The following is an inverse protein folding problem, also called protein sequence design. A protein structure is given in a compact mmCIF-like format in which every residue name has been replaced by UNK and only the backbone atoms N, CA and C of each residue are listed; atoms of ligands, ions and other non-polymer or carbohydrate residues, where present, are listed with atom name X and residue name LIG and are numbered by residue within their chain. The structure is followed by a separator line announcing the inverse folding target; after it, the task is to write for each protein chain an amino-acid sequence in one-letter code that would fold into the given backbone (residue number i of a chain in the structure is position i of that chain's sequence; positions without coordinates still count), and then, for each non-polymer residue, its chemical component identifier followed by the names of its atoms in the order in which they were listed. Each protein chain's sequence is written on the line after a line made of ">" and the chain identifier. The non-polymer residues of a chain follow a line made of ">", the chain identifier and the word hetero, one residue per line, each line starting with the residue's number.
data_IF_629437579314
#
_entry.id   IF_629437579314
#
_cell.length_a   1.000
_cell.length_b   1.000
_cell.length_c   1.000
_cell.angle_alpha   90.00
_cell.angle_beta   90.00
_cell.angle_gamma   90.00
#
_symmetry.space_group_name_H-M   'P 1'
#
loop_
_entity.id
_entity.type
_entity.pdbx_description
1 polymer ?
#
# COMPACT_ATOMS: atom_id res chain seq x y z
N UNK A 1 -22.60 -4.39 10.20
CA UNK A 1 -21.42 -3.41 10.70
C UNK A 1 -19.81 -4.49 11.04
N UNK A 2 -19.93 -5.71 12.21
CA UNK A 2 -18.83 -6.80 12.17
C UNK A 2 -17.62 -6.41 10.95
N UNK A 3 -18.25 -7.18 9.85
CA UNK A 3 -17.64 -7.16 8.70
C UNK A 3 -16.77 -6.10 7.78
N UNK A 4 -17.93 -4.93 8.24
CA UNK A 4 -16.76 -3.56 7.95
C UNK A 4 -16.02 -3.44 8.57
N UNK A 5 -16.04 -3.47 9.85
CA UNK A 5 -15.05 -3.30 10.42
C UNK A 5 -13.76 -4.11 10.53
N UNK A 6 -13.77 -5.51 10.03
CA UNK A 6 -13.03 -6.22 9.98
C UNK A 6 -12.30 -6.22 8.59
N UNK A 7 -13.25 -5.77 7.86
CA UNK A 7 -12.63 -5.24 6.29
C UNK A 7 -11.86 -3.84 6.86
N UNK A 8 -11.88 -3.08 7.16
CA UNK A 8 -10.88 -1.68 7.78
C UNK A 8 -9.80 -2.23 8.10
N UNK A 9 -10.28 -2.96 9.32
CA UNK A 9 -8.65 -3.46 9.87
C UNK A 9 -7.76 -4.15 9.20
N UNK A 10 -8.41 -5.16 8.24
CA UNK A 10 -7.78 -5.91 7.08
C UNK A 10 -7.22 -5.09 6.18
N UNK A 11 -7.66 -3.96 5.82
CA UNK A 11 -7.18 -2.92 4.73
C UNK A 11 -6.06 -2.12 5.04
N UNK A 12 -6.23 -1.79 6.55
CA UNK A 12 -5.08 -1.14 7.20
C UNK A 12 -3.99 -1.71 7.00
N UNK A 13 -3.83 -3.41 7.32
CA UNK A 13 -2.89 -4.11 7.33
C UNK A 13 -2.61 -4.24 6.34
N UNK A 14 -2.82 -4.19 5.10
CA UNK A 14 -2.71 -4.02 3.91
C UNK A 14 -1.97 -3.17 3.54
N UNK A 15 -2.38 -1.67 3.70
CA UNK A 15 -1.48 -0.85 3.32
C UNK A 15 -0.23 -0.52 4.60
N UNK A 16 -0.27 -1.20 5.75
CA UNK A 16 1.12 -1.22 6.25
C UNK A 16 2.17 -2.09 5.41
N UNK A 17 1.18 -3.66 5.09
CA UNK A 17 2.57 -4.12 4.40
C UNK A 17 2.69 -3.33 2.97
N UNK A 18 2.15 -2.92 2.28
CA UNK A 18 2.45 -2.04 0.71
C UNK A 18 3.52 -1.63 0.98
N UNK A 19 3.37 -0.40 2.18
CA UNK A 19 4.00 0.72 2.48
C UNK A 19 5.22 -0.06 2.34
N UNK A 20 5.60 -0.75 3.64
CA UNK A 20 6.77 -1.75 3.74
C UNK A 20 7.50 -2.85 2.65
N UNK A 21 6.74 -2.86 1.73
CA UNK A 21 7.08 -3.46 0.81
C UNK A 21 8.03 -2.26 -0.64
N UNK A 22 7.03 -1.57 -0.67
CA UNK A 22 7.18 -0.13 -1.55
C UNK A 22 8.79 1.15 -1.01
N UNK A 23 8.49 0.81 0.32
CA UNK A 23 9.85 1.73 1.06
C UNK A 23 11.28 1.56 0.28
N UNK A 24 11.40 0.33 -0.45
CA UNK A 24 12.39 0.29 -0.57
C UNK A 24 12.87 1.15 -2.02
N UNK A 25 11.82 0.93 -3.14
CA UNK A 25 11.69 2.23 -4.25
C UNK A 25 11.34 3.44 -3.73
N UNK A 26 11.33 4.24 -2.87
CA UNK A 26 11.46 5.15 -2.73
C UNK A 26 13.14 5.52 -1.86
N UNK A 27 13.71 4.98 -1.45
CA UNK A 27 14.37 5.01 -0.73
C UNK A 27 16.24 4.44 -1.48
N UNK A 28 15.75 3.67 -2.46
CA UNK A 28 16.90 3.02 -2.72
C UNK A 28 18.41 3.44 -3.39
N UNK A 29 18.18 4.94 -4.04
CA UNK A 29 18.88 5.93 -4.38
C UNK A 29 19.89 6.46 -3.55
N UNK A 30 18.76 6.98 -2.58
CA UNK A 30 19.81 8.09 -1.24
C UNK A 30 20.57 7.02 -0.24
N UNK A 31 20.03 5.89 -0.46
CA UNK A 31 20.78 4.83 1.04
C UNK A 31 21.60 3.91 -0.36
N UNK A 32 21.97 3.79 -1.26
CA UNK A 32 22.80 3.42 -2.07
C UNK A 32 23.94 4.37 -2.37
N UNK A 33 23.50 5.84 -2.79
CA UNK A 33 24.31 6.63 -2.52
C UNK A 33 25.12 7.39 -1.37
N UNK A 34 24.77 6.88 -0.02
CA UNK A 34 25.25 7.11 1.71
C UNK A 34 25.18 8.34 1.58
N UNK A 35 23.71 9.38 0.86
CA UNK A 35 23.15 10.48 1.53
C UNK A 35 22.58 10.27 2.24
N UNK A 36 21.83 9.27 2.78
CA UNK A 36 21.09 9.17 4.23
C UNK A 36 21.60 7.61 4.75
N UNK A 37 21.63 7.79 5.96
CA UNK A 37 21.19 6.13 6.70
C UNK A 37 20.25 5.61 6.22
N UNK A 38 20.27 4.40 6.15
CA UNK A 38 18.74 3.44 6.25
C UNK A 38 17.18 4.07 7.17
N UNK A 39 17.77 4.30 8.30
CA UNK A 39 17.15 4.67 9.57
C UNK A 39 16.13 5.70 9.44
N UNK A 40 17.08 6.66 8.53
CA UNK A 40 17.08 8.24 7.83
C UNK A 40 16.46 8.03 7.14
N UNK A 41 16.31 7.74 6.13
CA UNK A 41 16.08 7.28 4.80
C UNK A 41 15.18 6.80 4.92
N UNK A 42 14.40 5.73 5.61
CA UNK A 42 12.66 5.45 6.10
C UNK A 42 12.27 6.34 6.50
N UNK A 43 12.46 7.48 8.01
CA UNK A 43 11.72 7.95 8.58
C UNK A 43 11.57 9.27 7.16
N UNK A 44 12.30 9.85 6.37
CA UNK A 44 12.31 10.31 5.37
C UNK A 44 10.91 10.21 4.23
N UNK A 45 11.03 8.66 3.86
CA UNK A 45 9.57 8.08 3.01
C UNK A 45 8.33 8.52 3.86
N UNK A 46 8.10 8.03 4.86
CA UNK A 46 7.23 7.94 5.67
C UNK A 46 6.75 9.07 5.70
N UNK A 47 7.34 10.08 6.08
CA UNK A 47 7.19 11.48 6.24
C UNK A 47 5.99 12.06 4.49
N UNK A 48 6.97 11.92 3.81
CA UNK A 48 6.73 12.29 2.50
C UNK A 48 5.53 11.67 1.94
N UNK A 49 5.29 10.84 2.10
CA UNK A 49 4.22 9.53 1.69
C UNK A 49 2.74 9.92 2.74
N UNK A 50 3.00 10.17 4.03
CA UNK A 50 2.01 10.97 4.85
C UNK A 50 1.52 12.42 4.88
N UNK A 51 2.57 13.22 4.45
CA UNK A 51 2.01 14.77 3.29
C UNK A 51 1.20 14.15 1.88
N UNK A 52 1.78 13.08 1.24
CA UNK A 52 1.29 13.43 0.30
C UNK A 52 -0.11 13.01 -0.10
N UNK A 53 -0.42 12.18 0.72
CA UNK A 53 -2.16 11.32 1.40
C UNK A 53 -2.96 12.56 1.32
N UNK A 54 -2.60 13.33 2.20
CA UNK A 54 -3.63 14.77 2.40
C UNK A 54 -3.18 15.77 1.35
N UNK A 55 -2.25 16.34 0.53
CA UNK A 55 -2.27 16.94 -0.60
C UNK A 55 -2.36 16.92 -2.25
N UNK A 56 -2.40 15.24 -1.90
CA UNK A 56 -2.61 14.67 -3.68
C UNK A 56 -4.26 14.26 -3.80
N UNK A 57 -4.36 13.79 -2.42
CA UNK A 57 -5.86 13.02 -2.32
C UNK A 57 -6.22 12.21 -2.99
N UNK A 58 -7.08 11.13 -3.49
CA UNK A 58 -7.83 10.20 -3.63
C UNK A 58 -8.26 10.20 -5.72
N UNK A 59 -7.70 10.95 -5.97
CA UNK A 59 -7.96 11.06 -7.54
C UNK A 59 -7.58 9.74 -7.89
N UNK A 60 -6.44 8.97 -8.34
CA UNK A 60 -6.03 7.73 -8.80
C UNK A 60 -7.38 7.09 -7.99
N UNK A 61 -7.81 6.68 -6.65
CA UNK A 61 -8.68 6.04 -6.02
C UNK A 61 -10.04 5.77 -6.75
N UNK A 62 -10.66 7.14 -7.36
CA UNK A 62 -11.93 7.66 -8.02
C UNK A 62 -11.41 7.30 -9.70
N UNK A 63 -10.26 7.21 -10.08
CA UNK A 63 -10.04 6.81 -11.38
C UNK A 63 -10.13 5.14 -11.77
N UNK A 64 -9.30 4.89 -10.94
CA UNK A 64 -9.09 3.11 -10.86
C UNK A 64 -10.46 2.15 -10.50
N UNK A 65 -11.43 3.04 -9.40
CA UNK A 65 -12.64 2.77 -8.84
C UNK A 65 -13.90 3.07 -10.55
N UNK A 66 -13.83 4.07 -11.32
CA UNK A 66 -15.17 4.10 -11.92
C UNK A 66 -14.54 3.71 -13.21
N UNK A 67 -13.78 3.88 -13.57
CA UNK A 67 -12.83 3.13 -15.24
C UNK A 67 -12.33 1.50 -15.59
N UNK A 68 -11.92 1.10 -14.30
CA UNK A 68 -11.40 -0.34 -14.67
C UNK A 68 -12.38 -1.71 -13.84
N UNK A 69 -13.28 -1.23 -12.92
CA UNK A 69 -14.26 -2.16 -12.27
C UNK A 69 -15.27 -1.49 -12.48
N UNK A 70 -16.56 -2.67 -12.65
CA UNK A 70 -17.92 -2.45 -12.36
C UNK A 70 -18.25 -2.05 -10.90
N UNK A 71 -18.85 -1.70 -10.47
CA UNK A 71 -18.61 -0.98 -9.25
C UNK A 71 -20.21 -1.94 -8.47
N UNK A 72 -21.37 -2.22 -9.30
CA UNK A 72 -22.42 -2.93 -9.41
C UNK A 72 -22.18 -4.20 -8.69
N UNK A 73 -21.05 -4.88 -9.27
CA UNK A 73 -20.82 -6.45 -8.65
C UNK A 73 -19.40 -6.50 -7.58
N UNK A 74 -19.23 -5.03 -6.96
CA UNK A 74 -18.38 -5.25 -5.82
C UNK A 74 -18.97 -5.45 -4.71
N UNK A 75 -19.12 -6.44 -3.90
CA UNK A 75 -19.54 -6.58 -2.88
C UNK A 75 -18.66 -7.04 -1.55
N UNK A 76 -18.89 -6.85 -0.23
CA UNK A 76 -17.89 -6.42 0.64
C UNK A 76 -16.97 -7.92 0.78
N UNK A 77 -17.25 -9.52 0.59
CA UNK A 77 -17.15 -10.49 0.36
C UNK A 77 -15.77 -10.19 -0.77
N UNK A 78 -15.89 -9.71 -2.19
CA UNK A 78 -14.88 -9.38 -3.45
C UNK A 78 -14.06 -8.34 -2.22
N UNK A 79 -14.12 -7.34 -1.95
CA UNK A 79 -13.12 -6.63 -1.24
C UNK A 79 -12.20 -7.17 -0.39
N UNK A 80 -12.93 -7.81 0.43
CA UNK A 80 -12.60 -9.17 1.70
C UNK A 80 -11.49 -10.04 1.08
N UNK A 81 -11.88 -10.97 -0.42
CA UNK A 81 -11.06 -11.90 -0.76
C UNK A 81 -9.47 -11.28 -1.23
N UNK A 82 -10.07 -9.40 -2.45
CA UNK A 82 -9.32 -9.26 -2.89
C UNK A 82 -7.92 -8.63 -2.30
N UNK A 83 -8.21 -8.10 -0.90
CA UNK A 83 -7.24 -7.63 0.52
C UNK A 83 -6.53 -8.97 1.21
N UNK A 84 -7.09 -10.35 0.54
CA UNK A 84 -6.29 -11.07 1.17
C UNK A 84 -5.51 -11.66 0.54
N UNK A 85 -5.94 -11.62 -0.58
CA UNK A 85 -5.02 -12.26 -2.16
C UNK A 85 -4.00 -11.01 -2.34
N UNK A 86 -3.78 -9.76 -2.41
CA UNK A 86 -3.07 -8.65 -2.40
C UNK A 86 -1.98 -9.16 -1.26
N UNK A 87 -2.60 -9.09 0.25
CA UNK A 87 -1.59 -9.53 0.95
C UNK A 87 -0.91 -10.44 1.31
N UNK A 88 -1.34 -11.89 0.66
CA UNK A 88 -0.52 -13.23 0.72
C UNK A 88 0.61 -12.60 0.06
N UNK A 89 0.16 -11.99 -1.34
CA UNK A 89 1.14 -11.99 -2.80
C UNK A 89 1.89 -10.85 -2.36
N UNK A 90 2.16 -9.87 -1.40
CA UNK A 90 2.86 -9.22 -0.93
C UNK A 90 3.74 -9.55 -0.08
N UNK A 91 3.40 -10.62 0.99
CA UNK A 91 4.10 -11.37 1.99
C UNK A 91 4.92 -12.40 1.20
N UNK A 92 4.38 -12.83 0.10
CA UNK A 92 5.48 -13.72 -1.20
C UNK A 92 6.29 -13.33 -1.38
N UNK A 93 5.98 -12.09 -2.19
CA UNK A 93 7.46 -11.55 -3.10
C UNK A 93 8.19 -10.61 -1.96
N UNK A 94 7.91 -10.52 -1.16
CA UNK A 94 8.66 -9.91 -0.26
C UNK A 94 9.58 -10.74 0.59
N UNK A 95 8.96 -12.35 0.49
CA UNK A 95 9.68 -13.35 1.61
C UNK A 95 11.08 -14.12 0.23
N UNK A 96 10.93 -13.36 -1.00
CA UNK A 96 11.41 -13.69 -2.28
C UNK A 96 12.28 -12.62 -2.30
N UNK A 97 12.23 -11.43 -1.95
CA UNK A 97 13.31 -9.93 -1.95
C UNK A 97 12.91 -9.79 -3.57
N UNK A 98 11.41 -9.85 -4.33
CA UNK A 98 10.66 -9.61 -5.36
C UNK A 98 10.05 -8.32 -5.40
N UNK A 99 11.03 -6.87 -6.01
CA UNK A 99 10.05 -5.52 -5.82
C UNK A 99 8.55 -5.87 -6.81
N UNK A 100 7.66 -5.50 -6.09
CA UNK A 100 6.38 -5.33 -7.49
C UNK A 100 5.65 -3.62 -6.77
#
# INVERSE_FOLDING_TARGET
>A
MTLIVAIILIALVFDFLNGFHDAANSIATVVSTRVLSPQVAVAWAAFFNFVAAFVLGTHVAKTIGKGMIDISVVTQEVILAGLIGAIFWNLVTWYYGIPV
#
